data_IF_773785027228
#
_entry.id   IF_773785027228
#
_cell.length_a   1.000
_cell.length_b   1.000
_cell.length_c   1.000
_cell.angle_alpha   90.00
_cell.angle_beta   90.00
_cell.angle_gamma   90.00
#
_symmetry.space_group_name_H-M   'P 1'
#
loop_
_entity.id
_entity.type
_entity.pdbx_description
1 polymer ?
#
# COMPACT_ATOMS: atom_id res chain seq x y z
N UNK A 1 70.23 -27.56 1.10
CA UNK A 1 68.89 -26.73 1.15
C UNK A 1 68.30 -26.36 2.77
N UNK A 2 68.09 -25.30 2.95
CA UNK A 2 67.24 -25.60 4.43
C UNK A 2 66.30 -26.54 5.00
N UNK A 3 65.71 -26.93 5.85
CA UNK A 3 65.94 -26.52 7.61
C UNK A 3 64.67 -26.49 7.97
N UNK A 4 64.36 -27.68 8.95
CA UNK A 4 63.92 -27.71 9.91
C UNK A 4 62.08 -28.43 10.19
N UNK A 5 61.19 -29.44 10.33
CA UNK A 5 61.21 -30.02 11.71
C UNK A 5 60.24 -29.27 12.73
N UNK A 6 58.76 -29.80 12.88
CA UNK A 6 58.21 -29.84 13.63
C UNK A 6 58.25 -30.39 15.14
N UNK A 7 58.32 -30.31 15.80
CA UNK A 7 56.64 -30.63 16.90
C UNK A 7 56.40 -29.68 17.61
N UNK A 8 54.75 -29.93 17.69
CA UNK A 8 54.06 -29.83 19.26
C UNK A 8 54.21 -29.28 20.55
N UNK A 9 53.40 -28.57 20.81
CA UNK A 9 52.50 -28.01 22.23
C UNK A 9 53.52 -27.85 23.44
N UNK A 10 53.43 -26.71 23.51
CA UNK A 10 53.02 -26.84 25.34
C UNK A 10 52.48 -25.07 25.77
N UNK A 11 51.44 -25.28 26.22
CA UNK A 11 50.58 -24.22 27.31
C UNK A 11 51.17 -22.78 27.50
N UNK A 12 50.69 -21.77 27.33
CA UNK A 12 51.47 -20.59 28.25
C UNK A 12 50.05 -19.92 29.13
N UNK A 13 49.88 -20.20 30.32
CA UNK A 13 49.13 -19.86 31.29
C UNK A 13 49.29 -18.09 30.99
N UNK A 14 47.57 -17.61 31.26
CA UNK A 14 47.50 -15.98 31.47
C UNK A 14 47.81 -15.95 33.29
N UNK A 15 48.48 -14.95 33.85
CA UNK A 15 48.06 -14.12 34.98
C UNK A 15 48.85 -12.87 34.77
N UNK A 16 47.98 -11.64 35.17
CA UNK A 16 47.23 -11.51 35.99
C UNK A 16 47.25 -9.74 36.65
N UNK A 17 46.28 -9.01 36.27
CA UNK A 17 46.22 -7.90 37.75
C UNK A 17 45.32 -6.28 37.28
N UNK A 18 43.94 -6.42 37.45
CA UNK A 18 43.48 -6.15 38.88
C UNK A 18 43.07 -4.61 38.65
N UNK A 19 41.86 -4.07 38.33
CA UNK A 19 41.30 -3.79 39.14
C UNK A 19 39.70 -3.42 38.84
N UNK A 20 38.89 -4.33 39.96
CA UNK A 20 37.92 -4.49 39.99
C UNK A 20 37.40 -3.18 40.76
N UNK A 21 36.70 -2.16 39.52
CA UNK A 21 35.83 -1.16 40.67
C UNK A 21 33.92 -2.04 39.99
N UNK A 22 33.76 -2.80 41.45
CA UNK A 22 32.35 -3.04 41.67
C UNK A 22 31.25 -2.02 41.84
N UNK A 23 31.13 -1.25 40.49
CA UNK A 23 29.33 -0.80 40.36
C UNK A 23 28.61 -1.73 41.12
N UNK A 24 28.12 -0.88 42.24
CA UNK A 24 26.95 -1.69 42.76
C UNK A 24 25.68 -2.05 41.69
N UNK A 25 25.71 -3.04 41.65
CA UNK A 25 24.50 -3.42 40.56
C UNK A 25 23.11 -3.61 41.32
N UNK A 26 23.27 -2.50 41.77
CA UNK A 26 21.74 -1.52 41.83
C UNK A 26 21.06 -1.80 40.63
N UNK A 27 20.35 -2.93 39.69
CA UNK A 27 19.54 -3.07 39.25
C UNK A 27 18.38 -3.10 39.76
N UNK A 28 16.88 -2.19 39.52
CA UNK A 28 15.87 -2.11 40.42
C UNK A 28 15.86 -3.38 39.79
N UNK A 29 15.24 -4.65 41.17
CA UNK A 29 14.67 -5.92 40.86
C UNK A 29 12.85 -4.92 40.00
N UNK A 30 12.87 -4.99 38.90
CA UNK A 30 11.84 -5.27 38.28
C UNK A 30 10.48 -5.56 39.06
N UNK A 31 9.49 -4.77 39.88
CA UNK A 31 8.41 -4.98 40.33
C UNK A 31 7.81 -5.73 39.11
N UNK A 32 6.95 -6.87 39.09
CA UNK A 32 6.74 -7.85 38.03
C UNK A 32 5.13 -6.81 36.95
N UNK A 33 5.05 -5.50 37.62
CA UNK A 33 4.64 -4.70 36.48
C UNK A 33 5.42 -4.67 34.99
N UNK A 34 4.52 -5.48 34.36
CA UNK A 34 4.75 -5.59 32.58
C UNK A 34 4.71 -4.12 32.48
N UNK A 35 6.14 -3.26 32.00
CA UNK A 35 5.87 -2.14 31.23
C UNK A 35 5.25 -1.25 30.64
N UNK A 36 4.48 -2.18 29.88
CA UNK A 36 3.30 -1.71 28.84
C UNK A 36 1.98 -2.57 29.22
N UNK A 37 1.42 -2.19 29.84
CA UNK A 37 0.08 -3.23 30.25
C UNK A 37 -0.79 -3.07 29.59
N UNK A 38 -1.79 -4.21 28.89
CA UNK A 38 -2.51 -4.35 28.29
C UNK A 38 -3.63 -3.06 28.39
N UNK A 39 -3.89 -2.09 27.24
CA UNK A 39 -4.80 -1.82 27.31
C UNK A 39 -6.28 -2.10 26.08
N UNK A 40 -7.13 -1.22 25.95
CA UNK A 40 -8.19 -1.22 24.96
C UNK A 40 -7.79 -1.86 23.63
N UNK A 41 -6.87 -0.44 23.32
CA UNK A 41 -6.87 -1.44 21.94
C UNK A 41 -6.24 -2.56 21.51
N UNK A 42 -5.20 -2.59 22.37
CA UNK A 42 -4.30 -4.27 22.32
C UNK A 42 -5.69 -5.65 22.43
N UNK A 43 -6.00 -5.41 23.49
CA UNK A 43 -7.82 -5.87 23.47
C UNK A 43 -8.38 -6.12 22.25
N UNK A 44 -8.89 -5.16 21.52
CA UNK A 44 -9.68 -4.87 20.43
C UNK A 44 -8.67 -5.46 19.60
N UNK A 45 -7.68 -5.47 18.95
CA UNK A 45 -6.58 -5.83 18.11
C UNK A 45 -6.31 -7.19 17.95
N UNK A 46 -6.17 -7.68 19.48
CA UNK A 46 -6.35 -9.36 19.29
C UNK A 46 -7.65 -9.99 18.96
N UNK A 47 -8.89 -9.38 19.67
CA UNK A 47 -9.99 -10.03 19.24
C UNK A 47 -10.17 -9.82 17.66
N UNK A 48 -10.24 -8.66 17.17
CA UNK A 48 -11.19 -7.97 15.98
C UNK A 48 -10.13 -8.32 15.08
N UNK A 49 -9.34 -8.44 15.14
CA UNK A 49 -8.02 -8.30 13.74
C UNK A 49 -7.00 -9.82 14.07
N UNK A 50 -6.26 -9.88 14.91
CA UNK A 50 -5.49 -10.84 15.30
C UNK A 50 -5.88 -12.35 15.14
N UNK A 51 -6.64 -12.50 15.95
CA UNK A 51 -7.48 -13.83 15.98
C UNK A 51 -8.45 -14.21 14.53
N UNK A 52 -9.26 -13.09 14.15
CA UNK A 52 -10.33 -13.82 13.15
C UNK A 52 -9.27 -14.05 11.74
N UNK A 53 -7.92 -13.13 11.43
CA UNK A 53 -7.44 -12.81 10.36
C UNK A 53 -6.05 -13.22 10.53
N UNK A 54 -5.06 -13.38 11.95
CA UNK A 54 -3.80 -13.69 11.78
C UNK A 54 -2.96 -12.21 11.34
N UNK A 55 -3.43 -11.22 11.34
CA UNK A 55 -2.88 -9.94 11.26
C UNK A 55 -2.74 -9.34 12.68
N UNK A 56 -1.32 -8.97 12.97
CA UNK A 56 -0.80 -8.45 13.66
C UNK A 56 -0.97 -7.05 13.79
N UNK A 57 -1.34 -6.19 14.24
CA UNK A 57 -0.96 -4.71 14.04
C UNK A 57 -0.02 -4.17 15.75
N UNK A 58 1.01 -3.53 15.05
CA UNK A 58 1.81 -3.13 16.24
C UNK A 58 2.12 -1.39 16.34
N UNK A 59 1.73 -0.89 17.04
CA UNK A 59 1.92 0.62 17.23
C UNK A 59 2.82 1.02 18.53
N UNK A 60 2.85 0.00 19.41
CA UNK A 60 3.81 0.23 20.37
C UNK A 60 5.03 -0.57 20.02
N UNK A 61 6.14 -0.31 20.13
CA UNK A 61 7.49 -1.07 19.98
C UNK A 61 8.29 -0.85 21.12
N UNK A 62 8.82 -2.05 20.97
CA UNK A 62 10.12 -1.85 22.34
C UNK A 62 11.27 -2.16 21.77
N UNK A 63 11.33 -3.30 20.45
CA UNK A 63 12.24 -3.77 19.92
C UNK A 63 13.11 -3.63 18.67
N UNK A 64 14.05 -3.41 18.82
CA UNK A 64 14.71 -2.73 17.58
C UNK A 64 14.76 -4.01 16.07
N UNK A 65 14.55 -4.86 16.56
CA UNK A 65 14.09 -5.73 15.05
C UNK A 65 12.71 -5.52 14.63
N UNK A 66 11.87 -4.83 14.93
CA UNK A 66 10.35 -4.52 14.65
C UNK A 66 10.81 -3.07 13.76
N UNK A 67 11.56 -2.27 13.33
CA UNK A 67 11.82 -1.02 12.88
C UNK A 67 13.42 -0.42 12.69
N UNK A 68 13.43 -0.14 11.74
CA UNK A 68 14.70 0.37 11.20
C UNK A 68 15.66 1.32 11.93
N UNK A 69 16.29 1.61 12.91
CA UNK A 69 16.72 2.94 13.39
C UNK A 69 17.82 3.50 12.50
N UNK A 70 18.09 3.46 11.40
CA UNK A 70 18.15 3.90 10.08
C UNK A 70 17.81 5.60 10.26
N UNK A 71 16.19 5.44 11.01
CA UNK A 71 15.20 6.62 10.66
C UNK A 71 15.10 7.05 11.98
N UNK A 72 14.65 8.05 12.59
CA UNK A 72 13.94 8.38 13.75
C UNK A 72 12.46 8.12 13.74
N UNK A 73 12.14 7.46 14.09
CA UNK A 73 10.24 7.52 14.54
C UNK A 73 10.10 7.81 15.28
N UNK A 74 9.02 8.49 15.73
CA UNK A 74 8.06 9.05 17.02
C UNK A 74 7.26 7.42 16.55
N UNK A 75 6.85 6.80 18.15
CA UNK A 75 5.74 6.35 17.84
C UNK A 75 4.80 6.74 17.72
N UNK A 76 3.59 5.87 17.10
CA UNK A 76 2.23 5.95 16.79
C UNK A 76 1.19 6.51 18.38
N UNK A 77 0.69 7.95 18.63
CA UNK A 77 -0.34 8.27 19.13
C UNK A 77 -1.63 7.18 19.21
N UNK A 78 -1.92 6.95 20.45
CA UNK A 78 -2.89 6.12 20.53
C UNK A 78 -3.97 6.09 20.22
N UNK A 79 -4.80 7.10 19.61
CA UNK A 79 -5.58 8.21 19.53
C UNK A 79 -5.71 7.54 18.02
N UNK A 80 -4.15 8.07 17.29
CA UNK A 80 -4.27 7.54 16.16
C UNK A 80 -4.36 6.18 15.51
N UNK A 81 -3.46 5.46 16.28
CA UNK A 81 -3.72 3.92 16.20
C UNK A 81 -4.94 3.20 16.43
N UNK A 82 -5.74 3.95 16.85
CA UNK A 82 -7.48 3.54 16.91
C UNK A 82 -8.30 4.30 15.60
N UNK A 83 -7.78 5.56 15.37
CA UNK A 83 -8.45 5.73 14.02
C UNK A 83 -8.17 5.14 12.70
N UNK A 84 -6.81 4.49 12.82
CA UNK A 84 -6.67 3.70 11.87
C UNK A 84 -7.05 2.50 12.31
N UNK A 85 -6.82 1.94 12.74
CA UNK A 85 -7.30 0.51 13.33
C UNK A 85 -8.81 0.21 12.49
N UNK A 86 -9.73 1.32 13.01
CA UNK A 86 -11.23 1.33 12.32
C UNK A 86 -11.34 1.56 11.01
N UNK A 87 -10.61 2.77 10.45
CA UNK A 87 -10.27 2.62 8.58
C UNK A 87 -10.06 1.30 8.28
N UNK A 88 -8.86 1.02 8.78
CA UNK A 88 -8.34 -0.97 8.31
C UNK A 88 -9.09 -1.45 7.82
N UNK A 89 -10.25 -1.88 9.57
CA UNK A 89 -11.36 -2.81 9.53
C UNK A 89 -12.20 -2.31 8.08
N UNK A 90 -12.62 -1.02 7.96
CA UNK A 90 -13.80 -0.49 7.46
C UNK A 90 -13.27 -0.23 5.80
N UNK A 91 -12.39 -0.05 5.53
CA UNK A 91 -11.82 0.04 4.28
C UNK A 91 -10.92 -0.99 3.52
N UNK A 92 -10.15 -1.98 4.26
CA UNK A 92 -9.60 -3.34 3.82
C UNK A 92 -10.05 -4.36 4.11
N UNK A 93 -10.07 -4.46 5.60
CA UNK A 93 -10.55 -5.84 5.57
C UNK A 93 -11.92 -6.73 5.67
N UNK A 94 -12.96 -5.68 6.11
CA UNK A 94 -14.98 -5.75 5.47
C UNK A 94 -14.53 -6.06 3.95
N UNK A 95 -14.04 -5.11 2.95
CA UNK A 95 -14.47 -5.35 1.54
C UNK A 95 -13.74 -6.45 1.02
N UNK A 96 -12.30 -6.93 1.74
CA UNK A 96 -11.95 -8.28 1.21
C UNK A 96 -12.79 -9.19 1.48
N UNK A 97 -13.38 -9.69 3.18
CA UNK A 97 -14.04 -10.54 3.42
C UNK A 97 -15.44 -10.65 2.77
N UNK A 98 -15.53 -9.31 2.59
CA UNK A 98 -16.85 -9.56 1.57
C UNK A 98 -17.34 -10.33 0.26
N UNK A 99 -16.14 -9.70 -0.34
CA UNK A 99 -15.53 -10.36 -1.94
C UNK A 99 -15.12 -11.66 -1.72
N UNK A 100 -14.08 -12.00 -0.86
CA UNK A 100 -13.71 -13.43 -0.80
C UNK A 100 -14.13 -14.14 0.54
N UNK A 101 -13.31 -13.99 1.48
CA UNK A 101 -14.09 -14.75 3.68
C UNK A 101 -12.85 -14.56 4.27
N UNK A 102 -13.34 -14.31 5.50
CA UNK A 102 -12.63 -14.56 6.55
C UNK A 102 -10.82 -15.48 6.13
N UNK A 103 -11.33 -16.13 6.30
CA UNK A 103 -10.40 -17.85 5.81
C UNK A 103 -9.36 -16.62 4.83
N UNK A 104 -9.99 -16.78 3.77
CA UNK A 104 -8.75 -16.25 2.55
C UNK A 104 -8.20 -14.77 3.16
N UNK A 105 -8.28 -14.31 3.87
CA UNK A 105 -7.81 -12.58 4.29
C UNK A 105 -6.72 -13.71 5.24
N UNK A 106 -7.46 -14.61 6.14
CA UNK A 106 -6.09 -15.57 7.31
C UNK A 106 -5.10 -15.83 6.45
N UNK A 107 -5.21 -16.69 5.31
CA UNK A 107 -4.44 -17.19 4.71
C UNK A 107 -3.41 -16.55 3.46
N UNK A 108 -3.85 -15.39 3.05
CA UNK A 108 -3.67 -14.70 2.21
C UNK A 108 -2.74 -13.97 2.40
N UNK A 109 -3.40 -13.37 3.31
CA UNK A 109 -2.85 -11.69 3.80
C UNK A 109 -1.28 -11.66 4.23
N UNK A 110 -1.18 -10.38 3.99
CA UNK A 110 0.23 -10.10 5.26
C UNK A 110 -0.26 -10.09 6.60
N UNK A 111 0.59 -10.45 7.31
CA UNK A 111 0.48 -11.05 8.82
C UNK A 111 0.77 -10.15 9.78
N UNK A 112 1.83 -9.05 9.70
CA UNK A 112 1.98 -8.11 10.60
C UNK A 112 1.92 -6.67 9.66
N UNK A 113 1.18 -5.65 10.41
CA UNK A 113 0.93 -4.21 10.24
C UNK A 113 2.07 -3.07 11.25
N UNK A 114 3.38 -2.18 10.93
CA UNK A 114 3.95 -1.91 12.16
C UNK A 114 3.67 -0.43 12.11
N UNK A 115 2.86 0.55 12.66
CA UNK A 115 2.36 1.63 12.58
C UNK A 115 3.67 2.62 12.66
N UNK A 116 4.05 3.54 12.03
CA UNK A 116 5.19 4.35 12.13
C UNK A 116 4.58 5.73 12.19
N UNK A 117 4.75 6.52 13.35
CA UNK A 117 3.80 8.12 13.51
C UNK A 117 4.53 9.00 12.65
N UNK A 118 5.48 9.30 12.43
CA UNK A 118 6.09 10.04 11.42
C UNK A 118 6.27 9.71 9.94
N UNK A 119 6.33 10.54 9.13
CA UNK A 119 7.21 10.12 7.66
C UNK A 119 8.26 9.53 7.68
N UNK A 120 8.59 8.20 6.97
CA UNK A 120 9.83 8.65 6.23
C UNK A 120 10.51 8.86 5.55
N UNK A 121 11.66 9.71 5.06
CA UNK A 121 12.51 9.75 3.67
C UNK A 121 13.23 9.36 3.18
N UNK A 122 13.49 9.32 2.10
CA UNK A 122 14.76 8.60 1.47
C UNK A 122 15.54 10.09 1.26
N UNK A 123 16.90 9.75 1.32
CA UNK A 123 18.04 10.67 0.73
C UNK A 123 17.69 11.16 0.27
N UNK A 124 16.96 11.51 -0.96
CA UNK A 124 16.72 12.11 -2.12
C UNK A 124 16.03 13.03 -1.61
N UNK A 125 14.77 13.51 -0.45
CA UNK A 125 13.73 13.87 0.47
C UNK A 125 12.15 13.85 -0.44
N UNK A 126 12.17 12.33 -0.78
CA UNK A 126 10.91 11.92 -1.34
C UNK A 126 10.90 10.90 -0.27
N UNK A 127 9.05 11.29 -0.03
CA UNK A 127 8.42 10.89 1.49
C UNK A 127 8.06 8.91 0.78
N UNK A 128 8.76 8.09 1.75
CA UNK A 128 8.44 6.87 2.00
C UNK A 128 6.87 6.41 3.15
N UNK A 129 5.99 6.37 2.41
CA UNK A 129 4.45 6.07 2.78
C UNK A 129 4.47 4.43 3.48
N UNK A 130 5.68 3.66 2.78
CA UNK A 130 5.45 2.28 3.02
C UNK A 130 7.36 2.11 2.92
N UNK A 131 7.87 1.51 4.30
CA UNK A 131 8.91 1.04 4.52
C UNK A 131 9.06 -0.51 4.41
N UNK A 132 10.09 -0.94 3.49
CA UNK A 132 10.63 -2.14 3.92
C UNK A 132 10.32 -3.66 3.70
N UNK A 133 9.70 -4.23 3.12
CA UNK A 133 8.73 -5.47 3.76
C UNK A 133 9.42 -7.04 3.71
N UNK A 134 9.80 -7.08 4.70
CA UNK A 134 10.45 -8.58 4.81
C UNK A 134 9.70 -9.66 5.33
N UNK A 135 9.39 -10.52 4.06
CA UNK A 135 8.21 -11.37 4.13
C UNK A 135 6.98 -10.45 4.06
N UNK A 136 5.83 -11.36 4.87
CA UNK A 136 4.27 -10.36 5.45
C UNK A 136 3.81 -9.32 6.52
N UNK A 137 5.38 -8.93 6.32
CA UNK A 137 5.17 -7.34 7.01
C UNK A 137 5.33 -6.53 6.31
N UNK A 138 4.48 -5.22 7.39
CA UNK A 138 4.25 -4.10 6.39
C UNK A 138 4.49 -3.31 7.23
N UNK A 139 5.43 -1.84 7.06
CA UNK A 139 5.56 -0.44 8.06
C UNK A 139 4.82 -0.09 7.04
N UNK A 140 4.07 1.47 7.64
CA UNK A 140 2.97 1.80 7.52
C UNK A 140 3.58 3.45 8.24
N UNK A 141 3.76 4.42 7.69
CA UNK A 141 4.18 5.49 8.18
C UNK A 141 3.10 6.89 8.53
N UNK A 142 3.51 8.17 8.67
CA UNK A 142 2.30 9.18 8.98
C UNK A 142 0.82 9.07 9.38
N UNK A 143 0.96 7.66 10.41
CA UNK A 143 0.20 7.66 11.14
C UNK A 143 -0.70 8.41 12.32
N UNK A 144 0.27 9.45 13.04
CA UNK A 144 0.16 10.64 13.99
C UNK A 144 -0.74 11.78 12.83
N UNK A 145 -0.46 11.54 11.76
CA UNK A 145 -0.93 12.50 10.91
C UNK A 145 -2.03 12.04 9.88
N UNK A 146 -2.98 10.77 10.21
CA UNK A 146 -4.44 10.27 9.34
C UNK A 146 -5.36 11.23 9.61
N UNK A 147 -6.03 11.77 8.41
CA UNK A 147 -7.20 11.87 8.17
C UNK A 147 -8.52 10.97 7.66
N UNK A 148 -8.98 11.02 8.76
CA UNK A 148 -9.68 9.04 8.93
C UNK A 148 -11.50 9.38 7.95
N UNK A 149 -12.01 11.07 8.00
CA UNK A 149 -12.35 11.36 6.98
C UNK A 149 -12.58 11.94 5.67
N UNK A 150 -11.01 11.76 5.20
CA UNK A 150 -10.98 12.29 3.96
C UNK A 150 -10.31 11.00 2.94
N UNK A 151 -11.13 11.03 2.01
CA UNK A 151 -11.04 9.77 0.78
C UNK A 151 -9.42 9.74 -0.14
N UNK A 152 -9.19 10.55 0.01
CA UNK A 152 -8.06 11.20 -1.16
C UNK A 152 -6.53 11.05 0.09
N UNK A 153 -6.58 11.64 0.84
CA UNK A 153 -5.58 11.64 2.16
C UNK A 153 -5.49 9.76 2.75
N UNK A 154 -6.44 8.51 2.74
CA UNK A 154 -6.68 7.41 2.81
C UNK A 154 -6.12 6.92 1.92
N UNK A 155 -6.91 7.12 0.48
CA UNK A 155 -6.27 6.08 -0.40
C UNK A 155 -4.98 6.38 -0.82
N UNK A 156 -4.29 7.87 -0.81
CA UNK A 156 -3.00 7.82 -1.31
C UNK A 156 -1.47 7.71 -0.45
N UNK A 157 -2.25 8.02 0.63
CA UNK A 157 -1.07 7.22 2.30
C UNK A 157 -1.54 6.03 2.98
N UNK A 158 -2.26 5.17 2.38
CA UNK A 158 -2.17 4.27 3.29
C UNK A 158 -3.26 3.03 2.27
N UNK A 159 -4.40 3.00 1.77
CA UNK A 159 -4.95 2.02 1.31
C UNK A 159 -4.19 2.03 -0.11
N UNK A 160 -3.53 2.49 -0.90
CA UNK A 160 -2.69 2.41 -2.24
C UNK A 160 -1.49 1.23 -1.71
N UNK A 161 -1.07 2.04 -0.69
CA UNK A 161 0.41 0.92 0.30
C UNK A 161 -0.52 -0.51 0.52
N UNK A 162 -1.74 -0.56 1.24
CA UNK A 162 -2.12 -1.78 1.71
C UNK A 162 -2.69 -2.44 0.45
N UNK A 163 -3.29 -2.32 -0.39
CA UNK A 163 -4.02 -2.97 -1.64
C UNK A 163 -2.93 -3.60 -2.20
N UNK A 164 -2.02 -2.99 -2.76
CA UNK A 164 0.12 -2.81 -3.38
C UNK A 164 0.20 -4.22 -2.38
N UNK A 165 0.81 -4.36 -1.11
CA UNK A 165 1.63 -5.28 -0.36
C UNK A 165 0.85 -6.11 0.03
N UNK A 166 -0.48 -6.12 -0.08
CA UNK A 166 -1.54 -7.07 0.15
C UNK A 166 -1.53 -8.16 -1.14
N UNK A 167 -1.49 -7.59 -2.63
CA UNK A 167 -1.50 -8.19 -3.89
C UNK A 167 0.03 -9.07 -4.20
N UNK A 168 1.14 -8.50 -3.53
CA UNK A 168 2.47 -9.49 -3.23
C UNK A 168 2.50 -10.32 -2.85
N UNK A 169 1.27 -10.39 -1.82
CA UNK A 169 1.33 -11.83 -1.09
C UNK A 169 0.70 -12.76 -1.94
N UNK A 170 -0.51 -12.35 -2.74
CA UNK A 170 -1.08 -13.08 -3.76
C UNK A 170 -0.15 -13.41 -4.36
N UNK A 171 0.31 -13.12 -5.47
CA UNK A 171 1.48 -13.49 -6.78
C UNK A 171 2.68 -14.49 -6.31
N UNK A 172 2.98 -14.03 -5.10
CA UNK A 172 3.95 -14.62 -4.16
C UNK A 172 3.61 -15.98 -4.12
N UNK A 173 2.65 -16.62 -3.57
CA UNK A 173 1.59 -17.84 -3.15
C UNK A 173 1.14 -18.60 -4.66
N UNK A 174 0.77 -18.03 -5.55
CA UNK A 174 0.22 -18.79 -6.98
C UNK A 174 0.60 -17.69 -7.78
N UNK A 175 1.78 -17.99 -8.54
CA UNK A 175 2.32 -16.86 -9.91
C UNK A 175 1.66 -16.50 -11.30
N UNK A 176 1.57 -15.61 -11.18
CA UNK A 176 0.24 -15.19 -12.59
C UNK A 176 1.88 -15.55 -13.91
N UNK A 177 1.23 -15.55 -14.74
CA UNK A 177 1.54 -15.97 -15.99
C UNK A 177 3.02 -14.87 -16.23
N UNK A 178 4.33 -15.66 -17.16
CA UNK A 178 5.23 -14.73 -17.62
C UNK A 178 4.90 -14.24 -18.72
N UNK A 179 3.72 -14.02 -19.05
CA UNK A 179 3.36 -13.51 -20.58
C UNK A 179 3.28 -11.92 -20.12
N UNK A 180 2.30 -11.31 -18.37
CA UNK A 180 2.34 -10.03 -18.25
C UNK A 180 3.89 -9.60 -17.77
N UNK A 181 5.29 -10.22 -17.52
CA UNK A 181 6.21 -9.10 -17.91
C UNK A 181 6.68 -9.10 -19.44
N UNK A 182 6.44 -9.95 -20.23
CA UNK A 182 6.96 -9.32 -21.63
C UNK A 182 6.30 -8.13 -22.22
N UNK A 183 4.92 -8.17 -21.87
CA UNK A 183 4.02 -6.54 -22.26
C UNK A 183 5.38 -5.58 -22.87
N UNK A 184 5.94 -4.87 -21.48
CA UNK A 184 6.98 -3.78 -21.12
C UNK A 184 8.69 -4.56 -20.95
N UNK A 185 8.96 -5.33 -20.60
CA UNK A 185 10.37 -6.01 -21.01
C UNK A 185 12.03 -5.62 -21.09
N UNK A 186 11.41 -4.82 -22.30
CA UNK A 186 12.55 -3.70 -22.39
C UNK A 186 12.56 -2.37 -21.68
N UNK A 187 11.70 -2.28 -20.72
CA UNK A 187 11.75 -0.81 -20.71
C UNK A 187 11.43 -1.26 -18.71
N UNK A 188 11.80 -2.28 -18.16
CA UNK A 188 11.93 -2.31 -16.78
C UNK A 188 13.49 -1.21 -16.48
N UNK A 189 13.10 -0.43 -15.20
CA UNK A 189 14.49 0.50 -14.96
C UNK A 189 15.01 -0.25 -13.37
N UNK A 190 14.49 -1.07 -12.85
CA UNK A 190 14.96 -1.59 -11.44
C UNK A 190 15.41 -0.18 -10.83
N UNK A 191 16.02 -0.47 -9.53
CA UNK A 191 16.19 0.51 -8.53
C UNK A 191 16.58 2.28 -9.32
N UNK A 192 16.67 2.32 -10.60
CA UNK A 192 16.92 3.63 -11.22
C UNK A 192 15.48 4.05 -11.97
N UNK A 193 13.99 3.63 -11.78
CA UNK A 193 12.79 4.27 -12.28
C UNK A 193 12.84 5.40 -11.84
N UNK A 194 12.73 6.29 -10.72
CA UNK A 194 12.64 7.38 -10.39
C UNK A 194 13.33 8.33 -11.39
N UNK A 195 14.75 8.26 -11.41
CA UNK A 195 15.53 8.93 -11.89
C UNK A 195 15.98 9.18 -13.33
N UNK A 196 15.21 8.11 -13.84
CA UNK A 196 14.92 7.02 -15.43
C UNK A 196 14.09 8.27 -15.95
N UNK A 197 12.81 8.24 -15.08
CA UNK A 197 11.44 8.71 -15.63
C UNK A 197 11.70 10.63 -15.14
N UNK A 198 12.33 10.94 -14.44
CA UNK A 198 12.40 12.45 -13.90
C UNK A 198 11.14 12.67 -13.47
N UNK A 199 10.60 13.71 -14.30
CA UNK A 199 9.33 14.68 -13.83
C UNK A 199 8.91 14.45 -14.77
N UNK A 200 8.91 13.65 -16.04
CA UNK A 200 8.15 13.21 -17.24
C UNK A 200 7.18 12.38 -16.53
N UNK A 201 6.06 11.83 -17.63
CA UNK A 201 5.30 10.92 -17.09
C UNK A 201 5.51 9.71 -18.60
N UNK A 202 6.48 9.87 -19.06
CA UNK A 202 6.99 9.17 -19.90
C UNK A 202 6.87 7.45 -19.59
N UNK A 203 6.52 7.09 -18.94
CA UNK A 203 6.53 5.58 -17.75
C UNK A 203 5.12 5.00 -18.37
N UNK A 204 4.77 6.16 -18.43
CA UNK A 204 3.06 5.54 -19.01
C UNK A 204 3.05 5.37 -20.56
N UNK A 205 4.29 5.84 -21.35
CA UNK A 205 3.76 5.18 -22.50
C UNK A 205 4.74 3.80 -23.02
N UNK A 206 5.61 3.75 -22.29
CA UNK A 206 6.39 2.57 -21.67
C UNK A 206 5.34 1.72 -21.02
N UNK A 207 3.88 1.85 -20.97
CA UNK A 207 2.79 0.79 -20.15
C UNK A 207 3.00 0.49 -18.88
N UNK A 208 3.69 1.54 -17.96
CA UNK A 208 3.77 1.82 -16.70
C UNK A 208 2.80 2.68 -16.02
N UNK A 209 2.11 2.05 -14.75
CA UNK A 209 1.20 3.06 -14.47
C UNK A 209 1.80 3.90 -13.54
N UNK A 210 2.67 3.93 -13.16
CA UNK A 210 3.22 5.11 -12.40
C UNK A 210 5.09 4.46 -12.69
N UNK A 211 6.20 5.64 -12.21
CA UNK A 211 7.72 5.37 -12.37
C UNK A 211 7.79 4.36 -11.88
N UNK A 212 7.36 3.74 -10.69
CA UNK A 212 7.91 2.71 -10.27
C UNK A 212 7.49 1.96 -10.68
N UNK A 213 6.30 1.20 -11.12
CA UNK A 213 5.98 0.49 -11.80
C UNK A 213 7.02 -0.57 -12.59
N UNK A 214 8.00 0.62 -12.78
CA UNK A 214 9.20 0.11 -13.88
C UNK A 214 10.38 -0.51 -13.06
N UNK A 215 10.07 -0.90 -11.85
CA UNK A 215 11.30 -1.28 -11.03
C UNK A 215 11.41 -2.85 -11.39
N UNK A 216 10.35 -3.61 -11.99
CA UNK A 216 9.87 -5.41 -11.91
C UNK A 216 8.80 -5.32 -12.31
N UNK A 217 8.49 -6.89 -12.97
CA UNK A 217 7.42 -7.25 -13.14
C UNK A 217 6.27 -7.17 -12.02
N UNK A 218 6.44 -7.46 -11.00
CA UNK A 218 6.04 -7.90 -9.77
C UNK A 218 5.64 -6.15 -9.41
N UNK A 219 6.47 -5.48 -9.23
CA UNK A 219 6.05 -4.25 -8.54
C UNK A 219 4.95 -3.32 -9.53
N UNK A 220 4.90 -4.01 -11.01
CA UNK A 220 4.16 -3.38 -12.20
C UNK A 220 2.82 -3.78 -11.28
N UNK A 221 2.97 -5.00 -11.65
CA UNK A 221 1.53 -5.62 -11.42
C UNK A 221 1.02 -5.40 -10.33
N UNK A 222 1.51 -5.57 -9.11
CA UNK A 222 1.08 -4.90 -7.58
C UNK A 222 0.42 -3.56 -7.87
N UNK A 223 1.07 -2.30 -8.46
CA UNK A 223 1.24 -1.14 -8.30
C UNK A 223 -0.10 -0.91 -9.30
N UNK A 224 -0.06 -1.61 -10.58
CA UNK A 224 -1.32 -1.65 -11.58
C UNK A 224 -2.39 -1.93 -10.87
N UNK A 225 -2.87 -2.69 -9.70
CA UNK A 225 -3.77 -3.47 -8.88
C UNK A 225 -4.16 -2.49 -8.22
N UNK A 226 -3.12 -1.49 -7.04
CA UNK A 226 -3.32 -0.92 -6.20
C UNK A 226 -4.16 0.65 -6.49
N UNK A 227 -3.79 0.93 -8.10
CA UNK A 227 -4.14 2.30 -8.81
C UNK A 227 -5.14 2.22 -9.16
N UNK A 228 -5.27 0.92 -9.87
CA UNK A 228 -7.11 0.76 -10.71
C UNK A 228 -7.81 0.46 -9.22
N UNK A 229 -7.87 0.11 -7.99
CA UNK A 229 -8.56 0.33 -7.16
C UNK A 229 -9.21 1.51 -6.70
N UNK A 230 -7.76 2.56 -6.41
CA UNK A 230 -8.38 3.90 -5.80
C UNK A 230 -8.80 5.10 -7.17
N UNK A 231 -8.15 4.91 -8.24
CA UNK A 231 -8.82 5.82 -9.06
C UNK A 231 -10.06 5.59 -9.66
N UNK A 232 -10.43 6.68 -10.11
CA UNK A 232 -11.73 7.24 -10.64
C UNK A 232 -11.72 6.05 -12.34
N UNK A 233 -13.14 5.46 -12.21
CA UNK A 233 -13.01 5.13 -13.26
C UNK A 233 -14.43 5.33 -14.19
N UNK A 234 -14.49 6.12 -15.23
CA UNK A 234 -15.40 6.77 -15.35
C UNK A 234 -16.12 5.99 -16.46
N UNK A 235 -15.38 5.04 -17.01
CA UNK A 235 -16.55 3.77 -17.58
C UNK A 235 -17.44 3.11 -16.68
N UNK A 236 -17.03 2.54 -15.51
CA UNK A 236 -17.58 2.16 -14.44
C UNK A 236 -18.75 3.06 -13.45
N UNK A 237 -18.09 4.36 -13.28
CA UNK A 237 -18.14 5.25 -12.36
C UNK A 237 -19.16 6.37 -13.08
N UNK A 238 -19.34 7.35 -13.86
CA UNK A 238 -19.46 7.99 -14.36
C UNK A 238 -21.24 8.19 -14.89
N UNK A 239 -21.27 6.50 -15.59
CA UNK A 239 -22.90 6.77 -16.29
C UNK A 239 -22.88 7.42 -17.32
N UNK A 240 -21.38 8.02 -17.90
CA UNK A 240 -22.16 9.12 -19.13
C UNK A 240 -21.32 8.88 -20.41
N UNK A 241 -21.59 7.42 -20.92
CA UNK A 241 -21.27 6.83 -21.65
C UNK A 241 -22.15 6.89 -23.69
N UNK A 242 -21.41 7.27 -24.19
CA UNK A 242 -22.33 7.95 -25.31
C UNK A 242 -21.87 7.52 -26.63
N UNK A 243 -22.42 7.01 -28.03
CA UNK A 243 -21.75 6.85 -29.05
C UNK A 243 -22.98 8.77 -29.88
N UNK A 244 -22.93 9.88 -29.70
CA UNK A 244 -23.56 10.44 -30.18
C UNK A 244 -22.38 11.55 -30.27
N UNK A 245 -22.07 11.72 -31.37
CA UNK A 245 -20.85 12.75 -31.89
C UNK A 245 -20.92 14.20 -31.74
N UNK A 246 -22.43 14.45 -31.53
CA UNK A 246 -23.16 15.58 -30.55
C UNK A 246 -23.15 15.86 -29.68
N UNK A 247 -22.60 15.01 -28.53
CA UNK A 247 -22.82 14.94 -26.92
C UNK A 247 -21.05 14.56 -26.23
N UNK A 248 -20.69 14.18 -27.63
CA UNK A 248 -18.78 13.87 -27.38
C UNK A 248 -17.94 14.46 -28.44
N UNK A 249 -17.77 15.92 -27.85
CA UNK A 249 -16.90 16.63 -28.75
C UNK A 249 -15.45 15.99 -29.43
N UNK A 250 -14.91 15.54 -28.03
CA UNK A 250 -13.94 15.18 -28.14
C UNK A 250 -13.21 14.24 -28.92
N UNK A 251 -14.28 13.20 -28.87
CA UNK A 251 -14.48 11.63 -29.52
C UNK A 251 -13.98 10.49 -28.62
N UNK A 252 -14.10 10.76 -27.04
CA UNK A 252 -13.29 9.87 -26.24
C UNK A 252 -14.21 9.25 -25.64
N UNK A 253 -15.58 8.75 -25.75
CA UNK A 253 -16.61 7.79 -25.77
C UNK A 253 -17.79 8.53 -24.59
N UNK A 254 -17.06 9.53 -24.24
CA UNK A 254 -18.55 9.84 -22.79
C UNK A 254 -18.86 11.42 -23.51
N UNK A 255 -19.76 11.45 -23.10
CA UNK A 255 -20.99 12.63 -22.84
C UNK A 255 -20.06 14.16 -21.96
N UNK A 256 -19.71 15.02 -22.47
CA UNK A 256 -18.72 16.36 -22.39
C UNK A 256 -19.53 16.66 -20.93
N UNK A 257 -20.54 17.05 -21.09
CA UNK A 257 -21.59 17.58 -20.26
C UNK A 257 -21.82 17.00 -18.71
N UNK A 258 -21.96 15.31 -18.84
CA UNK A 258 -22.28 14.15 -17.77
C UNK A 258 -21.02 14.30 -17.33
N UNK A 259 -19.91 13.68 -18.21
CA UNK A 259 -18.36 13.29 -17.47
C UNK A 259 -17.74 15.01 -16.83
N UNK A 260 -18.10 16.12 -17.35
CA UNK A 260 -17.24 17.31 -16.30
C UNK A 260 -18.42 17.51 -14.72
N UNK A 261 -20.06 17.40 -15.46
CA UNK A 261 -20.65 16.93 -14.05
C UNK A 261 -20.40 16.02 -13.24
N UNK A 262 -20.13 15.13 -13.38
CA UNK A 262 -19.46 14.09 -12.32
C UNK A 262 -18.44 14.32 -12.16
N UNK A 263 -17.21 14.86 -12.87
CA UNK A 263 -15.57 15.09 -12.17
C UNK A 263 -15.50 16.21 -11.08
N UNK A 264 -16.78 17.54 -11.22
CA UNK A 264 -17.37 18.25 -10.86
C UNK A 264 -17.18 18.05 -8.89
N UNK A 265 -17.98 16.97 -9.01
CA UNK A 265 -18.39 16.02 -7.53
C UNK A 265 -16.91 15.40 -6.91
N UNK A 266 -15.92 15.48 -7.26
CA UNK A 266 -14.79 14.74 -6.54
C UNK A 266 -14.36 15.92 -5.00
N UNK A 267 -14.66 16.58 -5.03
CA UNK A 267 -14.79 17.74 -4.05
C UNK A 267 -15.23 17.26 -2.87
N UNK A 268 -16.81 16.66 -3.09
CA UNK A 268 -17.32 16.09 -2.00
C UNK A 268 -16.91 15.21 -1.27
N UNK A 269 -15.89 14.26 -1.58
CA UNK A 269 -14.84 13.37 -0.45
C UNK A 269 -13.66 14.09 -0.20
N UNK A 270 -13.23 15.49 -0.35
CA UNK A 270 -12.09 15.67 -0.03
C UNK A 270 -11.52 16.87 -0.63
N UNK A 271 -10.33 17.42 -0.19
CA UNK A 271 -9.74 18.08 -1.45
C UNK A 271 -8.91 17.43 -2.20
N UNK A 272 -8.98 17.64 -3.97
CA UNK A 272 -8.35 16.52 -4.71
C UNK A 272 -6.91 17.22 -5.13
N UNK A 273 -6.42 18.10 -4.62
CA UNK A 273 -4.68 18.98 -4.98
C UNK A 273 -3.60 18.21 -4.20
N UNK A 274 -3.17 17.62 -5.18
CA UNK A 274 -1.70 16.92 -5.26
C UNK A 274 -2.08 15.62 -4.94
N UNK A 275 -3.40 14.79 -4.97
CA UNK A 275 -3.77 13.61 -4.93
C UNK A 275 -3.76 12.94 -6.48
N UNK A 276 -2.51 11.50 -6.18
CA UNK A 276 -3.20 10.75 -7.45
C UNK A 276 -4.71 10.15 -7.18
N UNK A 277 -5.12 9.62 -6.35
CA UNK A 277 -6.18 8.86 -6.23
C UNK A 277 -7.44 9.65 -7.50
N UNK A 278 -7.30 10.99 -7.11
CA UNK A 278 -8.69 11.66 -7.55
C UNK A 278 -7.92 11.58 -9.59
N UNK A 279 -7.22 10.80 -10.07
CA UNK A 279 -7.21 10.45 -11.58
C UNK A 279 -8.14 9.68 -11.54
N UNK A 280 -8.59 9.88 -13.12
CA UNK A 280 -9.78 9.11 -14.05
C UNK A 280 -8.74 8.36 -14.70
N UNK A 281 -8.88 7.16 -14.64
CA UNK A 281 -8.07 5.88 -15.50
C UNK A 281 -8.29 6.13 -16.96
N UNK A 282 -9.63 6.30 -17.35
CA UNK A 282 -9.27 6.95 -18.48
C UNK A 282 -8.72 7.79 -19.28
N UNK A 283 -8.43 9.04 -18.49
CA UNK A 283 -7.72 10.46 -19.19
C UNK A 283 -5.88 10.09 -18.68
N UNK A 284 -5.99 8.95 -17.52
CA UNK A 284 -4.35 8.75 -17.76
C UNK A 284 -3.91 7.32 -18.93
N UNK A 285 -5.06 6.54 -19.23
CA UNK A 285 -5.01 5.73 -20.42
C UNK A 285 -5.22 6.73 -22.19
N UNK A 286 -5.79 8.05 -22.29
CA UNK A 286 -5.17 9.04 -23.12
C UNK A 286 -4.28 9.39 -22.98
N UNK A 287 -3.18 9.51 -21.90
CA UNK A 287 -1.73 10.17 -21.55
C UNK A 287 -0.71 9.00 -22.51
N UNK A 288 -1.30 7.55 -22.06
CA UNK A 288 -0.60 6.38 -22.18
C UNK A 288 -0.28 6.14 -24.03
N UNK A 289 -1.65 6.77 -24.79
CA UNK A 289 -2.20 6.59 -26.14
C UNK A 289 -1.15 6.83 -26.89
N UNK A 290 0.00 6.84 -26.59
CA UNK A 290 1.04 6.76 -27.89
C UNK A 290 3.09 5.97 -27.50
N UNK A 291 2.77 5.73 -28.32
CA UNK A 291 4.29 4.95 -28.43
C UNK A 291 5.13 5.85 -27.75
N UNK A 292 6.28 4.95 -26.83
CA UNK A 292 7.56 5.32 -26.29
C UNK A 292 8.85 5.32 -27.43
N UNK A 293 8.33 4.75 -28.34
CA UNK A 293 9.36 5.03 -29.64
C UNK A 293 8.46 4.07 -30.82
N UNK A 294 8.72 4.80 -32.06
CA UNK A 294 8.50 4.32 -32.93
C UNK A 294 8.79 2.96 -33.52
N UNK A 295 9.45 1.90 -33.05
CA UNK A 295 9.54 0.80 -33.29
C UNK A 295 9.18 -0.02 -32.40
N UNK A 296 8.61 0.85 -31.67
CA UNK A 296 6.93 0.10 -30.65
C UNK A 296 6.00 -0.63 -31.55
N UNK A 297 5.47 -2.02 -30.77
CA UNK A 297 4.29 -2.52 -31.74
C UNK A 297 2.94 -1.60 -31.09
N UNK A 298 3.09 -1.43 -29.59
CA UNK A 298 1.99 -1.36 -29.12
C UNK A 298 2.24 0.06 -28.21
N UNK A 299 0.82 1.11 -28.08
CA UNK A 299 0.74 2.67 -27.36
C UNK A 299 1.28 2.09 -25.99
N UNK A 300 1.15 2.90 -25.17
CA UNK A 300 1.65 2.59 -23.44
C UNK A 300 -0.22 2.51 -23.07
N UNK A 301 -1.08 2.98 -23.55
CA UNK A 301 -2.45 2.20 -23.37
C UNK A 301 -2.71 0.98 -23.89
N UNK A 302 -2.31 0.43 -24.71
CA UNK A 302 -2.55 -0.80 -25.38
C UNK A 302 -2.19 -1.88 -24.35
N UNK A 303 -0.50 -1.38 -23.61
CA UNK A 303 0.55 -2.27 -22.93
C UNK A 303 -0.41 -2.56 -21.43
N UNK A 304 -1.47 -1.31 -20.82
CA UNK A 304 -2.13 -1.28 -19.96
C UNK A 304 -3.23 -1.87 -19.94
N UNK A 305 -3.73 -2.20 -20.89
CA UNK A 305 -5.49 -2.85 -21.35
C UNK A 305 -4.73 -4.37 -21.33
N UNK A 306 -3.72 -4.82 -21.94
CA UNK A 306 -3.08 -5.86 -21.76
C UNK A 306 -2.95 -6.59 -20.30
N UNK A 307 -2.10 -5.81 -19.74
CA UNK A 307 -1.44 -5.80 -18.30
C UNK A 307 -2.73 -6.25 -17.13
N UNK A 308 -3.71 -5.39 -17.53
CA UNK A 308 -4.75 -4.91 -16.46
C UNK A 308 -5.36 -6.43 -17.16
N UNK A 309 -5.88 -7.07 -18.48
CA UNK A 309 -7.05 -7.57 -18.77
C UNK A 309 -6.18 -9.46 -18.07
N UNK A 310 -5.00 -9.40 -18.11
CA UNK A 310 -3.98 -10.75 -17.35
C UNK A 310 -4.23 -11.10 -15.94
N UNK A 311 -4.21 -8.99 -15.16
CA UNK A 311 -4.27 -9.16 -13.66
C UNK A 311 -6.05 -9.55 -13.00
N UNK A 312 -6.74 -8.91 -14.15
CA UNK A 312 -8.28 -9.17 -13.67
C UNK A 312 -8.58 -10.99 -13.89
N UNK A 313 -8.05 -11.44 -14.98
CA UNK A 313 -8.37 -13.30 -15.10
C UNK A 313 -7.58 -13.60 -13.67
N UNK A 314 -6.27 -13.56 -13.84
CA UNK A 314 -5.53 -14.00 -12.66
C UNK A 314 -6.30 -13.82 -11.11
N UNK A 315 -6.90 -12.73 -10.99
CA UNK A 315 -7.38 -12.69 -9.76
C UNK A 315 -8.94 -13.28 -9.88
N UNK A 316 -9.81 -13.82 -10.53
CA UNK A 316 -10.88 -14.09 -11.00
C UNK A 316 -10.31 -15.79 -11.18
N UNK A 317 -9.31 -16.30 -11.70
CA UNK A 317 -9.33 -18.11 -11.65
C UNK A 317 -8.59 -18.56 -10.85
N UNK A 318 -7.90 -17.77 -10.12
CA UNK A 318 -6.66 -18.25 -9.05
C UNK A 318 -7.54 -17.77 -8.00
N UNK A 319 -7.99 -16.80 -7.71
CA UNK A 319 -8.16 -16.37 -6.36
C UNK A 319 -9.87 -16.07 -6.25
N UNK A 320 -10.91 -16.33 -7.51
CA UNK A 320 -12.32 -15.70 -7.43
C UNK A 320 -12.61 -14.53 -6.57
N UNK A 321 -11.73 -13.35 -7.37
CA UNK A 321 -11.72 -12.32 -7.16
C UNK A 321 -11.91 -11.51 -7.89
N UNK A 322 -13.17 -10.79 -8.37
CA UNK A 322 -13.45 -9.75 -9.30
C UNK A 322 -12.92 -8.01 -8.67
N UNK A 323 -12.30 -7.93 -9.60
CA UNK A 323 -11.62 -6.59 -9.44
C UNK A 323 -12.27 -5.47 -9.47
N UNK A 324 -13.50 -5.46 -10.27
CA UNK A 324 -14.45 -3.91 -10.38
C UNK A 324 -15.28 -4.26 -9.14
N UNK A 325 -16.01 -5.53 -8.98
CA UNK A 325 -16.64 -6.07 -7.92
C UNK A 325 -16.11 -5.54 -6.38
N UNK A 326 -14.81 -5.77 -6.75
CA UNK A 326 -14.15 -5.36 -5.00
C UNK A 326 -14.02 -3.97 -5.30
N UNK A 327 -13.50 -3.22 -6.09
CA UNK A 327 -13.32 -1.36 -6.24
C UNK A 327 -14.85 -0.93 -6.23
N UNK A 328 -15.57 -1.85 -6.72
CA UNK A 328 -17.25 -1.04 -6.61
C UNK A 328 -17.93 -1.13 -4.75
N UNK A 329 -17.23 -2.20 -4.14
CA UNK A 329 -17.63 -2.68 -2.71
C UNK A 329 -16.42 -1.43 -1.77
N UNK A 330 -15.89 -1.33 -2.19
CA UNK A 330 -14.57 -0.29 -1.76
C UNK A 330 -15.23 1.54 -1.52
N UNK A 331 -15.31 1.39 -3.00
CA UNK A 331 -16.18 3.27 -3.02
C UNK A 331 -17.30 3.04 -2.30
N UNK A 332 -18.37 2.28 -2.51
CA UNK A 332 -19.63 2.02 -1.76
C UNK A 332 -19.52 2.71 -0.07
N UNK A 333 -18.28 2.49 0.25
CA UNK A 333 -18.37 2.49 1.85
C UNK A 333 -17.77 4.62 1.66
N UNK A 334 -17.35 5.06 1.04
CA UNK A 334 -16.86 6.31 0.96
C UNK A 334 -17.89 7.19 1.63
N UNK A 335 -18.93 7.24 0.58
CA UNK A 335 -20.12 8.02 1.60
C UNK A 335 -19.76 8.63 2.99
N UNK A 336 -19.89 7.46 3.87
CA UNK A 336 -19.79 6.98 5.09
C UNK A 336 -18.65 7.27 5.69
N UNK A 337 -17.46 7.41 5.41
CA UNK A 337 -16.10 8.12 5.41
C UNK A 337 -16.06 9.58 5.37
N UNK A 338 -17.02 9.70 4.15
CA UNK A 338 -16.68 11.47 3.81
C UNK A 338 -18.09 12.03 4.42
N UNK A 339 -19.10 11.33 5.59
CA UNK A 339 -20.09 12.10 5.82
C UNK A 339 -21.38 12.49 4.92
N UNK A 340 -21.09 12.04 3.77
CA UNK A 340 -21.94 12.77 2.39
C UNK A 340 -21.59 11.94 1.32
N UNK A 341 -22.88 11.82 0.37
CA UNK A 341 -22.74 10.52 -0.66
C UNK A 341 -21.76 11.35 -1.73
N UNK A 342 -21.90 10.82 -2.96
CA UNK A 342 -21.08 11.75 -3.88
C UNK A 342 -21.52 12.81 -4.78
N UNK A 343 -22.76 12.54 -4.78
CA UNK A 343 -23.48 13.65 -5.07
C UNK A 343 -23.73 15.09 -3.60
N UNK A 344 -22.88 14.89 -2.82
CA UNK A 344 -22.61 15.74 -2.03
C UNK A 344 -23.96 16.18 -0.89
N UNK A 345 -25.01 14.57 -0.86
CA UNK A 345 -26.08 14.47 0.51
C UNK A 345 -25.53 13.93 1.26
N UNK A 346 -25.83 14.99 3.00
CA UNK A 346 -25.25 14.64 4.05
C UNK A 346 -25.65 12.99 4.64
N UNK A 347 -24.87 11.85 4.60
CA UNK A 347 -25.22 10.52 5.55
C UNK A 347 -23.86 10.63 6.80
N UNK A 348 -24.94 9.82 7.68
CA UNK A 348 -24.54 9.45 9.04
C UNK A 348 -22.75 8.44 8.74
N UNK A 349 -21.47 9.94 9.19
CA UNK A 349 -20.39 9.54 9.03
C UNK A 349 -20.07 8.68 9.81
N UNK A 350 -19.23 7.23 9.72
CA UNK A 350 -18.44 6.62 10.48
C UNK A 350 -17.64 7.41 11.63
N UNK A 351 -17.87 6.79 12.86
CA UNK A 351 -16.92 7.52 14.07
C UNK A 351 -15.29 6.46 14.16
N UNK A 352 -14.32 6.93 13.28
CA UNK A 352 -13.22 6.33 12.94
C UNK A 352 -12.21 6.63 15.07
N UNK A 353 -12.88 7.47 15.48
CA UNK A 353 -12.39 7.84 16.88
C UNK A 353 -12.36 7.06 18.07
N UNK A 354 -13.07 6.31 18.04
CA UNK A 354 -13.95 5.20 19.15
C UNK A 354 -13.67 3.91 18.76
N UNK A 355 -13.32 2.61 19.53
CA UNK A 355 -13.02 1.36 18.96
C UNK A 355 -14.57 1.33 19.30
N UNK A 356 -15.11 0.37 17.99
CA UNK A 356 -16.83 -0.18 17.87
C UNK A 356 -16.27 -1.65 18.09
N UNK A 357 -17.23 -1.96 19.22
CA UNK A 357 -16.70 -3.44 19.48
C UNK A 357 -17.94 -4.35 18.83
N UNK A 358 -19.02 -3.80 18.12
CA UNK A 358 -20.05 -4.51 17.26
C UNK A 358 -19.11 -5.24 15.69
#
# INVERSE_FOLDING_TARGET
>A
MKKILYPLCAALFFLGCSNHDKLSDDTPESDGSTLNPQNELDRYLDKYIATPYSIEIVYRYEDNKLINREYSYTPTQYDKAVQFVNVFKYLFVEPYVKITSTTFLKEHSFNMLILLGQPAFNSDGSKNVGLANVGRKVHLTEINNIQPNNIYWLNDNLLSTLYHENSHTLHQSIQYTTDYEKISLNDYQGGNCFSHWGSTRDYLKAGFITAYSSYDHDEDFVELLARYIVYYNASLDCGCATTNSSLDTDGDGFDDSLYTAWKAKFVNYGDITGYESASVWEEVLKEADVKIRDTETYTGKQKLEQKIAIMKKYLSETWNINLDEFRAEIRSRYPYVAGKTFDGVAVPAKDFSILNND
#
